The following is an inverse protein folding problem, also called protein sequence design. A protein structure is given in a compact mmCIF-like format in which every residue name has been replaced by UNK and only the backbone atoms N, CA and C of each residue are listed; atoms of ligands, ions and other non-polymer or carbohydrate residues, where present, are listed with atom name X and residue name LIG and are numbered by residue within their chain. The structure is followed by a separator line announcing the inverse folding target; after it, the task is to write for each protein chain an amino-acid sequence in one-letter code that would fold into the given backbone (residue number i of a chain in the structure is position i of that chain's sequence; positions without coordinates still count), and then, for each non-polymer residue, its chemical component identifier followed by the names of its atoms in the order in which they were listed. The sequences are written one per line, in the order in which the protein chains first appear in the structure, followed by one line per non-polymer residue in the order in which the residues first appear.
data_IF_895367760632
#
_entry.id   IF_895367760632
#
_cell.length_a   1.000
_cell.length_b   1.000
_cell.length_c   1.000
_cell.angle_alpha   90.00
_cell.angle_beta   90.00
_cell.angle_gamma   90.00
#
_symmetry.space_group_name_H-M   'P 1'
#
loop_
_entity.id
_entity.type
_entity.pdbx_description
1 polymer ?
#
# COMPACT_ATOMS: atom_id res chain seq x y z
N UNK A 1 -28.34 -67.73 -20.42
CA UNK A 1 -27.70 -67.03 -22.14
C UNK A 1 -28.06 -65.18 -21.55
N UNK A 2 -27.03 -64.49 -21.02
CA UNK A 2 -27.38 -62.52 -20.45
C UNK A 2 -26.34 -61.84 -21.50
N UNK A 3 -26.67 -61.54 -22.80
CA UNK A 3 -25.99 -60.30 -22.94
C UNK A 3 -26.09 -59.31 -22.55
N UNK A 4 -24.79 -59.10 -22.25
CA UNK A 4 -24.55 -57.45 -21.76
C UNK A 4 -23.73 -56.46 -22.37
N UNK A 5 -24.70 -55.50 -22.60
CA UNK A 5 -24.26 -54.12 -23.23
C UNK A 5 -23.81 -53.08 -22.64
N UNK A 6 -22.42 -52.93 -22.98
CA UNK A 6 -21.90 -51.99 -22.65
C UNK A 6 -22.03 -50.63 -23.26
N UNK A 7 -22.07 -49.68 -22.66
CA UNK A 7 -22.39 -48.50 -22.79
C UNK A 7 -21.32 -47.61 -22.44
N UNK A 8 -20.66 -46.64 -23.50
CA UNK A 8 -19.35 -46.13 -23.65
C UNK A 8 -20.13 -44.73 -23.06
N UNK A 9 -20.01 -43.99 -22.12
CA UNK A 9 -20.66 -42.26 -21.63
C UNK A 9 -18.90 -41.62 -22.24
N UNK A 10 -19.14 -41.29 -23.59
CA UNK A 10 -17.76 -40.44 -23.78
C UNK A 10 -18.03 -38.80 -22.80
N UNK A 11 -17.62 -38.62 -22.12
CA UNK A 11 -17.44 -37.29 -21.50
C UNK A 11 -16.11 -36.41 -22.22
N UNK A 12 -17.45 -35.84 -23.27
CA UNK A 12 -16.53 -34.57 -23.11
C UNK A 12 -16.12 -33.24 -21.93
N UNK A 13 -14.87 -33.53 -21.89
CA UNK A 13 -13.53 -32.93 -21.27
C UNK A 13 -13.47 -31.33 -22.18
N UNK A 14 -14.51 -30.34 -21.58
CA UNK A 14 -14.30 -29.13 -22.21
C UNK A 14 -13.28 -28.10 -21.44
N UNK A 15 -12.12 -28.00 -21.55
CA UNK A 15 -10.89 -27.82 -21.16
C UNK A 15 -11.26 -25.99 -20.76
N UNK A 16 -11.70 -25.81 -19.63
CA UNK A 16 -11.44 -24.50 -19.52
C UNK A 16 -9.92 -24.34 -19.24
N UNK A 17 -8.74 -23.50 -19.79
CA UNK A 17 -7.65 -22.96 -20.01
C UNK A 17 -8.13 -21.45 -18.73
N UNK A 18 -7.73 -22.24 -17.42
CA UNK A 18 -7.40 -21.76 -16.41
C UNK A 18 -6.23 -20.69 -16.64
N UNK A 19 -6.61 -19.06 -16.43
CA UNK A 19 -4.91 -18.02 -16.58
C UNK A 19 -4.12 -19.00 -15.44
N UNK A 20 -3.22 -19.11 -16.59
CA UNK A 20 -1.98 -19.62 -15.95
C UNK A 20 -1.42 -18.51 -14.77
N UNK A 21 -1.72 -18.73 -13.64
CA UNK A 21 -0.75 -17.44 -12.52
C UNK A 21 0.71 -17.64 -12.79
N UNK A 22 0.75 -16.77 -13.49
CA UNK A 22 2.30 -16.82 -13.44
C UNK A 22 3.02 -17.33 -12.37
N UNK A 23 3.62 -18.11 -11.83
CA UNK A 23 4.36 -18.31 -10.84
C UNK A 23 5.85 -17.45 -11.07
N UNK A 24 5.65 -16.66 -9.95
CA UNK A 24 6.40 -15.30 -9.13
C UNK A 24 7.86 -16.39 -9.44
N UNK A 25 8.35 -16.34 -10.46
CA UNK A 25 9.67 -16.84 -10.66
C UNK A 25 11.14 -16.22 -9.43
N UNK A 26 10.65 -17.19 -8.37
CA UNK A 26 11.96 -16.98 -7.76
C UNK A 26 13.30 -17.59 -8.17
N UNK A 27 14.38 -16.72 -8.47
CA UNK A 27 15.29 -16.59 -9.11
C UNK A 27 16.27 -17.43 -8.52
N UNK A 28 16.22 -18.87 -7.74
CA UNK A 28 17.57 -19.70 -7.24
C UNK A 28 18.31 -20.25 -7.97
N UNK A 29 18.03 -19.96 -9.70
CA UNK A 29 19.25 -20.55 -10.17
C UNK A 29 19.94 -19.62 -11.21
N UNK A 30 18.74 -18.14 -11.38
CA UNK A 30 19.80 -16.62 -11.65
C UNK A 30 20.85 -16.15 -10.89
N UNK A 31 20.30 -16.35 -9.26
CA UNK A 31 21.43 -15.76 -8.36
C UNK A 31 22.62 -15.85 -8.21
N UNK A 32 23.17 -16.49 -9.36
CA UNK A 32 24.41 -16.62 -10.00
C UNK A 32 25.29 -15.84 -10.39
N UNK A 33 24.26 -15.23 -11.46
CA UNK A 33 24.61 -14.02 -12.58
C UNK A 33 24.18 -12.66 -12.10
N UNK A 34 23.66 -12.26 -10.73
CA UNK A 34 23.46 -11.10 -10.36
C UNK A 34 23.66 -10.86 -8.57
N UNK A 35 24.31 -10.12 -8.16
CA UNK A 35 24.71 -10.00 -7.27
C UNK A 35 23.69 -8.13 -6.56
N UNK A 36 23.36 -8.50 -5.42
CA UNK A 36 22.60 -7.69 -4.93
C UNK A 36 23.29 -6.56 -4.01
N UNK A 37 23.37 -5.22 -4.49
CA UNK A 37 24.08 -3.86 -4.04
C UNK A 37 23.72 -2.75 -3.07
N UNK A 38 22.44 -2.64 -3.43
CA UNK A 38 21.57 -1.68 -2.54
C UNK A 38 20.05 -1.85 -2.70
N UNK A 39 19.50 -1.44 -2.01
CA UNK A 39 17.83 -1.46 -1.40
C UNK A 39 17.09 -0.45 -1.08
N UNK A 40 16.52 0.25 -1.69
CA UNK A 40 15.98 1.57 -1.13
C UNK A 40 14.70 0.84 -0.93
N UNK A 41 13.99 0.59 0.19
CA UNK A 41 12.37 0.52 1.04
C UNK A 41 11.35 2.50 0.94
N UNK A 42 10.30 1.88 0.19
CA UNK A 42 9.34 3.43 1.01
C UNK A 42 8.22 2.44 1.47
N UNK A 43 7.90 2.52 2.49
CA UNK A 43 6.87 1.81 3.38
C UNK A 43 6.29 2.72 3.94
N UNK A 44 4.88 2.08 3.28
CA UNK A 44 3.44 2.05 4.53
C UNK A 44 3.75 2.14 6.00
N UNK A 45 3.34 2.97 6.66
CA UNK A 45 3.23 2.54 8.10
C UNK A 45 2.08 1.57 8.42
N UNK A 46 2.44 0.50 9.38
CA UNK A 46 1.53 -0.33 9.44
C UNK A 46 0.28 -0.30 10.62
N UNK A 47 -0.60 -1.11 11.01
CA UNK A 47 -1.89 -1.41 11.93
C UNK A 47 -1.63 0.33 13.07
N UNK A 48 -2.44 0.95 12.67
CA UNK A 48 -3.28 1.92 13.48
C UNK A 48 -4.21 2.12 13.70
N UNK A 49 -4.95 3.05 14.95
CA UNK A 49 -5.91 3.43 15.55
C UNK A 49 -6.40 4.63 14.41
N UNK A 50 -7.80 3.76 14.38
CA UNK A 50 -8.58 5.54 12.91
C UNK A 50 -8.08 6.88 13.51
N UNK A 51 -8.24 7.54 12.43
CA UNK A 51 -7.99 9.22 12.63
C UNK A 51 -8.56 9.82 13.57
N UNK A 52 -10.04 9.77 13.40
CA UNK A 52 -11.02 9.91 13.87
C UNK A 52 -11.27 9.14 15.38
N UNK A 53 -11.35 9.88 16.74
CA UNK A 53 -11.49 9.69 18.03
C UNK A 53 -13.01 9.49 18.71
N UNK A 54 -13.28 8.85 19.27
CA UNK A 54 -14.62 8.23 19.88
C UNK A 54 -16.08 8.49 20.29
N UNK A 55 -15.93 10.37 19.57
CA UNK A 55 -16.86 11.65 19.44
C UNK A 55 -17.21 11.39 17.82
N UNK A 56 -16.53 10.99 16.74
CA UNK A 56 -16.28 11.19 15.32
C UNK A 56 -17.72 11.22 15.12
N UNK A 57 -17.82 11.53 13.57
CA UNK A 57 -18.72 11.37 13.08
C UNK A 57 -18.81 9.78 12.53
N UNK A 58 -17.87 9.16 12.67
CA UNK A 58 -17.72 7.75 12.70
C UNK A 58 -19.15 6.27 13.99
N UNK A 59 -19.20 7.17 14.93
CA UNK A 59 -19.86 6.85 15.89
C UNK A 59 -21.44 7.35 15.43
N UNK A 60 -21.64 8.22 14.58
CA UNK A 60 -22.97 8.64 14.46
C UNK A 60 -23.50 7.75 13.10
N UNK A 61 -23.00 7.16 12.48
CA UNK A 61 -23.00 6.48 11.12
C UNK A 61 -23.22 4.99 11.41
N UNK A 62 -23.27 4.53 12.58
CA UNK A 62 -23.42 3.14 12.99
C UNK A 62 -24.33 3.26 14.52
N UNK A 63 -24.85 2.26 14.70
CA UNK A 63 -25.27 2.63 16.22
C UNK A 63 -24.39 1.30 16.69
N UNK A 64 -23.26 0.42 15.88
CA UNK A 64 -22.42 -0.25 16.35
C UNK A 64 -21.25 0.59 17.35
N UNK A 65 -20.75 -0.24 18.46
CA UNK A 65 -19.78 0.50 19.18
C UNK A 65 -18.47 -0.18 18.86
N UNK A 66 -17.45 0.49 18.05
CA UNK A 66 -16.32 0.41 17.61
C UNK A 66 -15.05 -0.23 18.99
N UNK A 67 -14.24 -0.97 17.93
CA UNK A 67 -13.33 -2.00 18.73
C UNK A 67 -12.57 -0.49 19.34
N UNK A 68 -12.56 -1.30 20.67
CA UNK A 68 -11.43 -0.40 21.79
C UNK A 68 -9.88 -0.83 21.39
N UNK A 69 -9.33 0.65 21.22
CA UNK A 69 -8.13 0.30 20.65
C UNK A 69 -6.97 0.98 21.84
N UNK A 70 -6.34 0.07 22.58
CA UNK A 70 -5.27 0.82 23.38
C UNK A 70 -4.41 1.90 22.76
N UNK A 71 -4.04 1.85 21.83
CA UNK A 71 -3.04 3.34 21.29
C UNK A 71 -4.11 4.75 20.67
N UNK A 72 -3.76 5.89 21.32
CA UNK A 72 -4.48 6.86 20.74
C UNK A 72 -4.74 6.99 19.35
N UNK A 73 -5.54 7.60 19.19
CA UNK A 73 -6.14 8.04 17.29
C UNK A 73 -4.92 7.83 16.65
N UNK A 74 -5.18 7.86 15.70
CA UNK A 74 -4.02 7.94 14.61
C UNK A 74 -2.46 7.14 14.71
N UNK A 75 -2.26 6.24 16.03
CA UNK A 75 -0.70 5.55 16.87
C UNK A 75 -1.16 4.38 16.29
N UNK A 76 0.27 3.94 15.82
CA UNK A 76 0.76 2.48 15.56
C UNK A 76 0.55 1.65 16.73
N UNK A 77 -0.80 0.84 16.51
CA UNK A 77 -1.21 -1.02 17.52
C UNK A 77 0.54 -1.47 17.35
N UNK A 78 0.05 -2.08 19.30
CA UNK A 78 1.00 -2.80 19.82
C UNK A 78 0.96 -4.30 18.59
N UNK A 79 -0.30 -4.90 18.18
CA UNK A 79 -0.37 -5.56 16.55
C UNK A 79 0.47 -5.04 15.59
N UNK A 80 0.14 -4.15 15.22
CA UNK A 80 1.00 -3.14 13.85
C UNK A 80 2.34 -3.32 14.57
N UNK A 81 3.17 -3.09 15.67
CA UNK A 81 4.58 -2.82 16.41
C UNK A 81 5.17 -4.73 15.67
N UNK A 82 4.15 -5.60 16.14
CA UNK A 82 4.63 -6.81 16.15
C UNK A 82 4.71 -7.28 14.99
N UNK A 83 3.97 -6.72 13.97
CA UNK A 83 4.19 -7.12 12.47
C UNK A 83 5.63 -6.62 12.04
N UNK A 84 5.52 -5.75 12.24
CA UNK A 84 6.15 -4.60 11.57
C UNK A 84 8.04 -5.47 12.07
N UNK A 85 7.90 -5.90 12.95
CA UNK A 85 9.10 -6.81 13.70
C UNK A 85 9.59 -7.81 13.02
N UNK A 86 8.41 -8.79 12.58
CA UNK A 86 8.51 -9.50 11.68
C UNK A 86 8.80 -9.91 10.44
N UNK A 87 8.27 -8.08 9.92
CA UNK A 87 9.08 -8.00 8.69
C UNK A 87 10.58 -7.34 8.33
N UNK A 88 10.94 -6.95 9.71
CA UNK A 88 12.14 -6.33 9.80
C UNK A 88 13.22 -7.64 10.19
N UNK A 89 12.66 -8.76 10.87
CA UNK A 89 13.41 -10.27 11.08
C UNK A 89 13.63 -10.78 9.18
N UNK A 90 12.22 -10.94 8.29
CA UNK A 90 12.41 -11.34 7.24
C UNK A 90 12.95 -10.41 6.01
N UNK A 91 13.37 -9.28 6.17
CA UNK A 91 14.25 -8.87 5.39
C UNK A 91 16.03 -8.89 5.87
N UNK A 92 16.39 -8.86 7.53
CA UNK A 92 17.44 -9.30 8.09
C UNK A 92 17.78 -10.58 7.02
N UNK A 93 16.93 -12.23 7.03
CA UNK A 93 17.01 -13.40 6.49
C UNK A 93 16.98 -13.36 4.88
N UNK A 94 16.07 -12.23 4.59
CA UNK A 94 16.40 -12.34 3.07
C UNK A 94 18.11 -11.50 2.85
N UNK A 95 17.91 -10.19 3.34
CA UNK A 95 19.23 -9.50 2.72
C UNK A 95 21.02 -10.40 3.27
N UNK A 96 20.34 -10.93 4.29
CA UNK A 96 21.84 -12.26 4.26
C UNK A 96 21.99 -13.62 3.28
N UNK A 97 20.71 -14.07 2.65
CA UNK A 97 20.48 -15.03 1.57
C UNK A 97 21.53 -14.00 0.66
N UNK A 98 20.85 -12.65 0.09
CA UNK A 98 21.56 -12.12 -1.01
C UNK A 98 23.00 -11.71 -0.70
N UNK A 99 23.48 -12.10 0.81
CA UNK A 99 25.35 -11.37 0.96
C UNK A 99 24.96 -9.88 1.21
N UNK A 100 24.22 -9.10 1.29
CA UNK A 100 23.92 -7.96 0.98
C UNK A 100 24.50 -7.53 2.68
N UNK A 101 24.20 -8.27 3.72
CA UNK A 101 24.61 -8.07 4.87
C UNK A 101 25.09 -9.24 5.63
N UNK A 102 25.65 -9.36 6.66
CA UNK A 102 25.81 -10.23 7.51
C UNK A 102 24.70 -10.63 8.82
N UNK A 103 24.24 -12.01 9.25
CA UNK A 103 23.71 -11.81 10.00
C UNK A 103 23.32 -11.36 11.51
N UNK A 104 24.69 -10.86 12.02
CA UNK A 104 24.57 -10.43 13.17
C UNK A 104 25.31 -8.43 12.86
N UNK A 105 25.22 -8.26 11.50
CA UNK A 105 25.89 -6.84 11.11
C UNK A 105 25.37 -5.89 12.31
N UNK A 106 26.60 -5.00 12.67
CA UNK A 106 26.10 -3.82 13.18
C UNK A 106 27.41 -2.96 12.24
N UNK A 107 25.68 -1.91 11.57
CA UNK A 107 25.80 -1.61 10.01
C UNK A 107 27.14 -0.73 10.35
N UNK A 108 28.36 0.04 9.58
CA UNK A 108 29.22 0.92 9.77
C UNK A 108 28.23 1.93 9.31
N UNK A 109 28.99 2.95 9.87
CA UNK A 109 28.30 4.46 9.89
C UNK A 109 27.95 5.16 8.36
N UNK A 110 26.85 5.68 7.68
CA UNK A 110 26.61 5.79 6.70
C UNK A 110 25.85 4.74 5.28
N UNK A 111 25.96 3.42 5.94
CA UNK A 111 25.55 2.23 4.68
C UNK A 111 24.17 2.07 5.20
N UNK A 112 23.74 2.36 6.73
CA UNK A 112 22.44 2.26 6.55
C UNK A 112 21.79 3.30 6.87
N UNK A 113 20.21 3.71 6.26
CA UNK A 113 19.90 4.90 6.97
C UNK A 113 18.03 4.63 7.17
N UNK A 114 17.53 4.90 8.44
CA UNK A 114 15.79 4.61 8.78
C UNK A 114 15.50 6.31 8.94
N UNK A 115 14.68 6.83 7.59
CA UNK A 115 14.16 8.32 7.77
C UNK A 115 12.85 7.83 7.61
N UNK A 116 11.75 8.61 8.64
CA UNK A 116 10.56 8.24 8.65
C UNK A 116 10.10 9.82 8.76
N UNK A 117 8.47 9.93 8.51
CA UNK A 117 7.59 11.44 8.41
C UNK A 117 7.64 11.52 9.85
N UNK A 118 7.48 12.58 10.20
CA UNK A 118 7.38 12.64 11.71
C UNK A 118 6.27 12.63 12.44
N UNK A 119 5.57 11.65 12.05
CA UNK A 119 4.22 10.95 12.63
C UNK A 119 4.64 9.99 13.73
N UNK A 120 4.32 9.97 14.59
CA UNK A 120 4.18 8.38 15.59
C UNK A 120 4.15 7.25 15.02
N UNK A 121 3.21 6.88 14.11
CA UNK A 121 2.75 5.78 13.48
C UNK A 121 4.18 5.33 12.53
N UNK A 122 4.84 6.70 11.94
CA UNK A 122 5.71 6.19 10.83
C UNK A 122 7.04 5.83 11.38
N UNK A 123 7.18 6.88 12.85
CA UNK A 123 8.38 6.68 13.36
C UNK A 123 8.70 5.57 13.97
N UNK A 124 7.35 5.13 14.89
CA UNK A 124 7.16 3.31 15.18
C UNK A 124 7.45 2.16 14.63
N UNK A 125 6.79 2.65 13.57
CA UNK A 125 7.10 1.66 12.60
C UNK A 125 8.39 1.29 11.62
N UNK A 126 8.77 2.61 11.58
CA UNK A 126 10.39 2.34 11.46
C UNK A 126 11.70 1.50 12.44
N UNK A 127 10.83 2.34 13.70
CA UNK A 127 11.62 1.49 15.17
C UNK A 127 11.38 -0.40 14.92
N UNK A 128 10.25 -0.27 15.37
CA UNK A 128 10.32 -1.80 14.70
C UNK A 128 10.86 -2.83 14.01
N UNK A 129 10.36 -2.14 12.96
CA UNK A 129 11.13 -2.33 11.64
C UNK A 129 12.46 -2.37 12.04
N UNK A 130 13.21 -1.50 12.32
CA UNK A 130 15.03 -1.61 12.38
C UNK A 130 15.15 -2.54 13.45
N UNK A 131 14.41 -2.63 14.78
CA UNK A 131 14.51 -3.60 15.80
C UNK A 131 14.57 -4.68 15.36
N UNK A 132 13.77 -5.51 14.40
CA UNK A 132 13.55 -6.38 14.09
C UNK A 132 14.59 -7.37 13.12
N UNK A 133 15.03 -6.11 12.16
CA UNK A 133 16.01 -6.41 11.07
C UNK A 133 17.33 -5.87 12.05
N UNK A 134 17.60 -5.52 12.82
CA UNK A 134 19.34 -5.35 13.41
C UNK A 134 19.20 -4.92 14.91
N UNK A 135 18.55 -6.59 15.55
CA UNK A 135 18.65 -6.27 17.02
C UNK A 135 19.71 -6.33 17.66
N UNK A 136 21.07 -6.21 17.24
CA UNK A 136 22.46 -6.13 17.78
C UNK A 136 22.80 -4.66 17.82
N UNK A 137 21.92 -3.82 17.10
CA UNK A 137 22.29 -2.16 17.02
C UNK A 137 21.66 -1.55 17.20
N UNK A 138 22.57 -0.36 17.39
CA UNK A 138 21.32 0.96 18.21
C UNK A 138 21.27 1.70 16.98
N UNK A 139 19.93 1.94 16.56
CA UNK A 139 19.09 2.33 15.38
C UNK A 139 18.98 3.87 15.17
N UNK A 140 19.07 4.39 15.00
CA UNK A 140 18.33 6.43 15.14
C UNK A 140 17.77 6.19 14.14
N UNK A 141 16.09 6.05 15.20
CA UNK A 141 15.24 6.68 13.42
C UNK A 141 15.42 8.63 13.08
N UNK A 142 15.65 8.59 11.69
CA UNK A 142 15.96 10.49 11.30
C UNK A 142 14.53 10.55 11.57
N UNK A 143 14.10 11.96 11.91
CA UNK A 143 12.55 12.75 11.60
C UNK A 143 13.02 14.14 11.60
N UNK A 144 12.85 14.75 10.33
CA UNK A 144 13.20 16.07 10.31
C UNK A 144 12.22 17.48 10.57
N UNK A 145 11.28 16.96 11.21
CA UNK A 145 10.13 18.07 11.77
C UNK A 145 9.56 17.80 13.31
N UNK A 146 9.04 18.63 14.16
CA UNK A 146 8.39 18.26 15.33
C UNK A 146 7.45 16.85 15.50
N UNK A 147 7.25 16.13 16.18
CA UNK A 147 6.23 15.17 15.87
C UNK A 147 5.12 15.90 16.19
N UNK A 148 4.13 14.75 15.26
CA UNK A 148 2.76 15.60 15.12
C UNK A 148 3.13 16.35 13.49
N UNK A 149 3.82 16.62 13.15
CA UNK A 149 3.66 17.25 12.36
C UNK A 149 4.04 17.16 10.63
N UNK A 150 3.69 16.97 9.74
CA UNK A 150 4.48 16.64 8.21
C UNK A 150 5.43 16.92 7.67
N UNK A 151 6.58 15.82 7.73
CA UNK A 151 7.68 16.14 6.84
C UNK A 151 7.75 16.39 5.18
N UNK A 152 8.25 17.60 4.47
CA UNK A 152 7.62 17.82 3.28
C UNK A 152 7.92 16.85 2.56
N UNK A 153 8.94 15.74 2.94
CA UNK A 153 9.29 14.80 2.25
C UNK A 153 8.71 13.64 2.07
N UNK A 154 7.54 14.08 2.56
CA UNK A 154 6.60 12.66 2.95
C UNK A 154 4.73 13.28 2.52
N UNK A 155 4.76 14.61 2.83
CA UNK A 155 3.87 15.67 3.12
C UNK A 155 3.58 16.27 1.23
N UNK A 156 2.60 14.85 0.88
CA UNK A 156 1.84 15.11 -0.60
C UNK A 156 1.21 16.62 -1.09
N UNK A 157 1.98 17.35 -1.21
CA UNK A 157 1.15 18.54 -1.32
C UNK A 157 1.21 19.38 -2.68
N UNK A 158 0.10 20.19 -3.02
CA UNK A 158 0.65 20.89 -4.33
C UNK A 158 1.24 22.22 -4.20
N UNK A 159 2.23 21.74 -4.46
CA UNK A 159 3.17 22.98 -4.53
C UNK A 159 3.39 24.05 -5.69
N UNK A 160 2.60 23.89 -7.01
CA UNK A 160 2.62 24.59 -7.73
C UNK A 160 0.74 24.25 -8.42
N UNK A 161 0.21 26.20 -7.88
CA UNK A 161 -1.11 26.22 -8.66
C UNK A 161 -2.06 26.79 -9.49
N UNK A 162 -0.81 26.87 -10.37
CA UNK A 162 -1.12 27.74 -11.84
C UNK A 162 -1.93 27.22 -12.77
N UNK A 163 -2.75 27.88 -13.46
CA UNK A 163 -3.98 27.62 -13.91
C UNK A 163 -4.10 26.48 -14.90
N UNK A 164 -2.47 26.55 -15.44
CA UNK A 164 -2.74 25.26 -16.39
C UNK A 164 -2.58 24.26 -16.15
N UNK A 165 -1.70 23.81 -14.23
CA UNK A 165 -1.57 22.72 -13.82
C UNK A 165 -2.96 22.23 -13.36
N UNK A 166 -4.19 23.42 -12.62
CA UNK A 166 -5.16 23.33 -12.20
C UNK A 166 -6.28 22.25 -12.85
N UNK A 167 -6.21 23.20 -14.44
CA UNK A 167 -6.99 22.34 -15.21
C UNK A 167 -6.61 21.35 -16.18
N UNK A 168 -5.45 20.62 -16.17
CA UNK A 168 -4.80 19.51 -16.33
C UNK A 168 -5.24 18.33 -15.25
N UNK A 169 -4.71 19.26 -14.08
CA UNK A 169 -5.34 17.78 -13.18
C UNK A 169 -6.69 17.61 -12.65
N UNK A 170 -7.52 18.43 -13.13
CA UNK A 170 -8.97 18.80 -12.92
C UNK A 170 -9.50 17.77 -14.22
N UNK A 171 -9.04 17.83 -15.22
CA UNK A 171 -9.11 17.12 -16.44
C UNK A 171 -8.75 15.51 -15.73
N UNK A 172 -7.47 15.28 -15.83
CA UNK A 172 -7.19 14.17 -15.69
C UNK A 172 -8.36 13.16 -13.91
N UNK A 173 -8.46 14.31 -13.31
CA UNK A 173 -9.24 13.02 -12.01
C UNK A 173 -11.00 13.21 -12.91
N UNK A 174 -11.35 14.45 -13.26
CA UNK A 174 -12.60 14.08 -14.22
C UNK A 174 -12.83 12.39 -14.94
N UNK A 175 -11.46 12.00 -15.58
CA UNK A 175 -11.40 11.00 -16.84
C UNK A 175 -11.60 10.17 -15.80
N UNK A 176 -11.38 9.81 -14.87
CA UNK A 176 -11.52 8.79 -13.70
C UNK A 176 -12.90 8.19 -13.81
N UNK A 177 -13.73 9.14 -13.66
CA UNK A 177 -15.11 8.30 -13.79
C UNK A 177 -15.86 8.04 -15.36
N UNK A 178 -15.07 8.43 -16.41
CA UNK A 178 -15.27 8.08 -17.57
C UNK A 178 -16.23 9.59 -18.14
N UNK A 179 -17.56 9.24 -18.71
CA UNK A 179 -18.16 10.04 -19.38
C UNK A 179 -18.91 10.87 -18.48
N UNK A 180 -19.40 10.60 -17.01
CA UNK A 180 -19.81 11.28 -16.49
C UNK A 180 -18.96 11.89 -15.09
N UNK A 181 -17.83 11.66 -15.30
CA UNK A 181 -16.51 12.53 -14.83
C UNK A 181 -16.77 12.29 -13.41
N UNK A 182 -16.68 12.98 -12.18
CA UNK A 182 -16.73 12.62 -10.49
C UNK A 182 -18.00 11.66 -10.24
N UNK A 183 -19.13 12.11 -10.69
CA UNK A 183 -20.55 11.14 -10.95
C UNK A 183 -20.19 9.56 -10.87
N UNK A 184 -19.78 9.43 -12.17
CA UNK A 184 -19.24 7.96 -13.06
C UNK A 184 -18.35 7.18 -11.64
N UNK A 185 -17.59 7.92 -10.75
CA UNK A 185 -16.65 7.43 -9.74
C UNK A 185 -17.45 7.50 -8.77
N UNK A 186 -18.38 8.11 -8.22
CA UNK A 186 -19.43 7.57 -7.21
C UNK A 186 -20.81 6.35 -7.45
N UNK A 187 -20.75 6.19 -9.03
CA UNK A 187 -21.74 5.20 -9.38
C UNK A 187 -21.06 3.94 -9.22
N UNK A 188 -19.41 3.70 -10.00
CA UNK A 188 -19.19 2.50 -9.66
C UNK A 188 -18.83 2.34 -8.54
N UNK A 189 -18.99 3.16 -7.02
CA UNK A 189 -18.67 2.72 -5.57
C UNK A 189 -20.13 2.33 -5.15
N UNK A 190 -21.12 2.14 -6.11
CA UNK A 190 -23.01 2.12 -5.21
C UNK A 190 -22.75 0.52 -4.62
N UNK A 191 -22.53 -0.46 -5.56
CA UNK A 191 -22.09 -1.51 -4.37
C UNK A 191 -21.87 -1.37 -3.41
N UNK A 192 -20.74 -1.11 -3.74
CA UNK A 192 -19.36 -0.95 -2.22
C UNK A 192 -20.39 -0.14 -1.39
N UNK A 193 -20.79 1.37 -1.09
CA UNK A 193 -21.59 1.43 -0.14
C UNK A 193 -22.35 0.89 0.27
N UNK A 194 -23.70 0.41 -0.62
CA UNK A 194 -24.43 -0.99 0.34
C UNK A 194 -23.90 -1.92 1.44
N UNK A 195 -22.35 -2.45 0.64
CA UNK A 195 -22.18 -3.62 1.30
C UNK A 195 -21.51 -2.72 2.56
N UNK A 196 -21.22 -1.42 3.25
CA UNK A 196 -20.81 -0.75 4.12
C UNK A 196 -21.60 -0.02 4.57
N UNK A 197 -23.03 0.06 3.88
CA UNK A 197 -24.56 0.77 4.76
C UNK A 197 -25.03 -0.39 5.51
N UNK A 198 -24.84 -1.94 5.03
CA UNK A 198 -25.26 -3.05 5.82
C UNK A 198 -24.68 -3.17 6.99
N UNK A 199 -23.23 -3.70 6.80
CA UNK A 199 -22.28 -3.78 7.62
C UNK A 199 -22.70 -2.83 8.71
N UNK A 200 -23.01 -1.64 8.87
CA UNK A 200 -23.08 -0.69 9.81
C UNK A 200 -24.18 -0.45 10.48
N UNK A 201 -25.19 -1.23 9.47
CA UNK A 201 -26.78 -0.78 9.94
C UNK A 201 -27.04 0.46 10.13
N UNK A 202 -26.77 1.24 8.64
CA UNK A 202 -26.58 2.73 8.62
C UNK A 202 -27.68 2.95 8.80
N UNK A 203 -29.12 2.62 8.50
CA UNK A 203 -30.18 3.08 8.86
C UNK A 203 -31.05 3.28 9.82
N UNK A 204 -30.81 2.63 11.16
CA UNK A 204 -30.20 2.40 12.23
C UNK A 204 -29.37 3.33 13.18
N UNK A 205 -29.20 4.01 12.30
CA UNK A 205 -27.43 4.76 12.85
C UNK A 205 -28.38 6.25 13.69
N UNK A 206 -27.44 6.99 14.52
CA UNK A 206 -28.16 7.94 15.01
C UNK A 206 -28.19 9.40 13.74
N UNK A 207 -27.12 9.28 12.95
CA UNK A 207 -27.20 10.45 11.82
C UNK A 207 -28.32 10.22 10.87
N UNK A 208 -29.15 8.65 10.96
CA UNK A 208 -30.20 8.73 9.84
C UNK A 208 -30.92 8.97 11.03
N UNK A 209 -31.33 8.55 12.25
CA UNK A 209 -32.77 8.88 12.64
C UNK A 209 -32.65 10.31 13.21
N UNK A 210 -31.43 10.97 13.06
CA UNK A 210 -31.66 12.53 13.61
C UNK A 210 -31.50 13.16 11.87
N UNK A 211 -32.18 12.37 10.83
CA UNK A 211 -32.22 13.20 9.73
C UNK A 211 -31.32 13.58 8.68
N UNK A 212 -30.15 12.96 9.34
CA UNK A 212 -28.89 13.59 8.52
C UNK A 212 -28.36 13.03 7.39
N UNK A 213 -28.30 11.55 7.48
CA UNK A 213 -28.01 10.84 6.20
C UNK A 213 -27.99 9.26 6.74
N UNK A 214 -29.22 8.61 5.63
CA UNK A 214 -29.25 7.38 5.89
C UNK A 214 -28.53 6.33 4.94
N UNK A 215 -27.64 6.97 4.15
CA UNK A 215 -26.98 6.46 2.60
C UNK A 215 -25.72 7.19 2.12
N UNK A 216 -25.18 6.31 1.54
CA UNK A 216 -23.90 7.18 0.76
C UNK A 216 -24.25 7.34 -0.44
N UNK A 217 -23.96 9.04 -1.12
CA UNK A 217 -24.82 9.42 -2.31
C UNK A 217 -23.39 9.02 -3.19
N UNK A 218 -24.24 8.76 -4.31
CA UNK A 218 -22.97 8.72 -5.61
C UNK A 218 -23.06 10.20 -6.37
N UNK A 219 -23.54 11.08 -5.99
CA UNK A 219 -23.96 12.52 -6.82
C UNK A 219 -22.89 13.79 -6.07
N UNK A 220 -22.54 13.62 -5.56
CA UNK A 220 -22.10 14.66 -4.28
C UNK A 220 -20.34 14.61 -3.83
N UNK A 221 -19.69 13.63 -4.99
CA UNK A 221 -18.11 14.29 -4.72
C UNK A 221 -17.50 15.21 -5.65
N UNK A 222 -17.06 15.88 -4.54
CA UNK A 222 -16.19 17.37 -5.05
C UNK A 222 -14.58 17.14 -4.61
N UNK A 223 -13.65 17.55 -5.72
CA UNK A 223 -12.21 17.49 -5.63
C UNK A 223 -11.78 18.97 -5.24
N UNK A 224 -10.87 18.89 -4.43
CA UNK A 224 -10.27 20.43 -4.45
C UNK A 224 -8.46 20.48 -4.06
N UNK A 225 -8.09 20.95 -4.86
CA UNK A 225 -6.35 21.07 -4.98
C UNK A 225 -6.22 22.61 -4.41
N UNK A 226 -5.50 22.99 -3.53
CA UNK A 226 -5.36 23.94 -2.98
C UNK A 226 -3.51 24.20 -2.74
N UNK A 227 -3.09 25.24 -2.50
CA UNK A 227 -1.61 24.90 -2.46
C UNK A 227 -1.24 25.00 -1.40
N UNK A 228 -0.13 24.30 -0.84
CA UNK A 228 0.65 23.94 0.38
C UNK A 228 -0.54 23.11 1.46
N UNK A 229 -1.33 22.62 0.57
CA UNK A 229 -2.28 21.31 1.37
C UNK A 229 -2.10 20.09 0.35
N UNK A 230 -2.29 19.18 0.71
CA UNK A 230 -2.86 17.78 0.25
C UNK A 230 -4.16 18.17 -1.19
N UNK A 231 -4.01 17.00 -1.99
CA UNK A 231 -5.42 16.87 -2.39
C UNK A 231 -6.34 16.80 -1.73
N UNK A 232 -7.38 16.97 -1.54
CA UNK A 232 -8.63 17.32 -0.98
C UNK A 232 -10.13 16.74 -1.62
N UNK A 233 -10.69 16.05 -0.92
CA UNK A 233 -12.42 15.42 -1.43
C UNK A 233 -13.22 16.06 -0.44
N UNK A 234 -14.62 16.41 -1.16
CA UNK A 234 -15.44 16.32 -0.48
C UNK A 234 -16.82 15.28 -0.67
N UNK A 235 -17.73 15.46 0.15
CA UNK A 235 -19.28 14.22 -0.06
C UNK A 235 -19.05 12.97 0.13
N UNK A 236 -19.78 11.89 -0.44
CA UNK A 236 -20.02 10.40 0.53
C UNK A 236 -18.96 9.62 0.42
N UNK A 237 -18.20 9.74 -1.00
CA UNK A 237 -16.70 8.95 -1.00
C UNK A 237 -15.67 9.19 0.31
N UNK A 238 -15.79 10.57 0.56
CA UNK A 238 -14.96 10.91 1.73
C UNK A 238 -15.45 10.07 3.03
N UNK A 239 -16.61 10.37 3.16
CA UNK A 239 -17.01 10.01 4.79
C UNK A 239 -16.57 8.08 4.41
N UNK A 240 -17.13 7.51 3.19
CA UNK A 240 -17.21 5.95 2.88
C UNK A 240 -15.89 5.54 2.94
N UNK A 241 -14.81 6.12 2.74
CA UNK A 241 -13.52 5.60 2.75
C UNK A 241 -12.63 6.03 4.18
N UNK A 242 -13.31 7.19 5.17
CA UNK A 242 -12.78 7.07 6.40
C UNK A 242 -13.33 5.78 7.35
N UNK A 243 -14.95 5.66 7.21
CA UNK A 243 -15.96 4.43 7.40
C UNK A 243 -14.42 3.17 7.27
N UNK A 244 -14.54 3.02 5.71
CA UNK A 244 -13.76 1.68 5.58
C UNK A 244 -12.33 1.64 6.07
N UNK A 245 -11.93 2.45 5.86
CA UNK A 245 -10.57 2.59 6.73
C UNK A 245 -10.24 2.16 8.21
N UNK A 246 -11.10 2.47 8.45
CA UNK A 246 -11.66 2.20 10.26
C UNK A 246 -12.11 1.01 10.26
N UNK A 247 -12.96 0.44 9.62
CA UNK A 247 -13.46 -0.76 9.55
C UNK A 247 -12.01 -2.11 9.26
N UNK A 248 -11.64 -1.62 8.07
CA UNK A 248 -10.30 -2.44 7.58
C UNK A 248 -9.34 -2.21 8.60
N UNK A 249 -9.14 -1.73 9.33
CA UNK A 249 -8.24 -1.62 10.51
C UNK A 249 -8.64 -2.16 11.79
N UNK A 250 -10.12 -2.25 12.01
CA UNK A 250 -10.40 -2.89 12.82
C UNK A 250 -10.62 -4.63 12.79
N UNK A 251 -10.66 -4.97 11.74
CA UNK A 251 -10.58 -6.17 10.88
C UNK A 251 -9.35 -6.56 10.73
N UNK A 252 -8.04 -6.01 11.28
CA UNK A 252 -6.79 -6.43 10.94
C UNK A 252 -5.95 -6.56 12.48
N UNK A 253 -7.16 -5.73 13.17
CA UNK A 253 -6.44 -5.90 14.42
C UNK A 253 -6.96 -6.84 15.57
N UNK A 254 -8.53 -7.19 15.56
CA UNK A 254 -9.56 -7.93 16.08
C UNK A 254 -9.08 -9.08 15.60
N UNK A 255 -8.80 -10.07 16.18
CA UNK A 255 -8.78 -11.47 15.83
C UNK A 255 -10.05 -12.57 15.02
N UNK A 256 -10.99 -11.84 15.79
CA UNK A 256 -12.59 -12.78 15.57
C UNK A 256 -12.80 -11.75 14.37
N UNK A 257 -13.00 -12.48 13.56
CA UNK A 257 -13.64 -11.68 12.39
C UNK A 257 -14.94 -11.26 12.56
N UNK A 258 -15.89 -11.63 12.89
CA UNK A 258 -17.56 -11.57 13.30
C UNK A 258 -17.69 -10.44 13.99
N UNK A 259 -17.14 -10.42 15.02
CA UNK A 259 -16.81 -8.67 16.37
C UNK A 259 -16.13 -8.01 15.53
N UNK A 260 -15.24 -8.26 14.57
CA UNK A 260 -14.31 -6.79 13.69
C UNK A 260 -15.44 -6.40 12.48
N UNK A 261 -16.99 -7.32 12.26
CA UNK A 261 -17.78 -7.04 11.22
C UNK A 261 -19.17 -6.79 12.12
N UNK A 262 -18.52 -5.99 13.64
CA UNK A 262 -20.07 -5.52 14.47
C UNK A 262 -21.30 -7.31 14.59
N UNK A 263 -20.35 -8.29 14.14
CA UNK A 263 -21.23 -9.87 14.52
C UNK A 263 -21.96 -10.09 12.81
N UNK A 264 -21.53 -8.98 11.90
CA UNK A 264 -21.97 -9.97 10.71
C UNK A 264 -20.76 -10.86 10.35
N UNK A 265 -21.37 -12.18 9.58
CA UNK A 265 -20.29 -12.52 8.82
C UNK A 265 -20.21 -12.25 7.43
N UNK A 266 -18.85 -11.54 6.87
CA UNK A 266 -18.53 -11.37 5.69
C UNK A 266 -17.51 -12.37 5.22
N UNK A 267 -17.81 -12.30 3.70
CA UNK A 267 -16.84 -12.79 2.60
C UNK A 267 -15.68 -12.07 2.52
N UNK A 268 -15.17 -13.28 1.17
CA UNK A 268 -13.74 -12.10 0.95
C UNK A 268 -14.04 -11.18 0.14
N UNK A 269 -15.24 -11.37 -1.11
CA UNK A 269 -15.31 -10.70 -0.98
C UNK A 269 -16.11 -9.12 -1.09
N UNK A 270 -16.74 -9.51 0.20
CA UNK A 270 -17.31 -7.99 0.93
C UNK A 270 -16.53 -7.54 1.55
N UNK A 271 -15.70 -7.98 1.80
CA UNK A 271 -14.28 -6.59 2.53
C UNK A 271 -13.36 -6.29 1.37
N UNK A 272 -13.05 -7.34 0.10
CA UNK A 272 -12.42 -6.46 -1.30
C UNK A 272 -13.60 -5.15 -1.49
N UNK A 273 -15.02 -5.33 -1.54
CA UNK A 273 -15.65 -4.13 -1.68
C UNK A 273 -15.30 -3.23 -0.80
N UNK A 274 -15.01 -3.41 0.37
CA UNK A 274 -14.90 -2.31 1.60
C UNK A 274 -13.77 -2.13 1.04
N UNK A 275 -12.62 -2.23 1.07
CA UNK A 275 -11.77 -1.93 0.79
C UNK A 275 -11.55 -1.18 -0.61
N UNK A 276 -11.90 -1.92 -1.61
CA UNK A 276 -11.77 -0.88 -2.54
C UNK A 276 -12.23 0.65 -2.86
N UNK A 277 -13.15 1.00 -1.82
CA UNK A 277 -13.35 2.33 -1.60
C UNK A 277 -12.54 3.19 -1.19
N UNK A 278 -11.91 2.74 -0.36
CA UNK A 278 -10.19 3.60 -0.12
C UNK A 278 -9.09 3.27 -0.94
N UNK A 279 -8.94 2.13 -1.74
CA UNK A 279 -8.34 2.09 -2.68
C UNK A 279 -8.88 3.20 -4.15
N UNK A 280 -10.30 3.65 -4.41
CA UNK A 280 -10.78 4.60 -5.05
C UNK A 280 -10.21 5.88 -4.34
N UNK A 281 -10.46 6.16 -3.50
CA UNK A 281 -10.20 7.54 -2.96
C UNK A 281 -8.87 8.03 -3.27
N UNK A 282 -8.10 6.85 -2.81
CA UNK A 282 -6.47 7.39 -2.83
C UNK A 282 -6.26 7.75 -4.60
N UNK A 283 -6.72 6.80 -5.55
CA UNK A 283 -6.40 7.00 -6.90
C UNK A 283 -7.06 8.41 -7.56
N UNK A 284 -8.15 8.83 -7.03
CA UNK A 284 -8.99 9.78 -7.24
C UNK A 284 -7.47 10.87 -6.85
N UNK A 285 -7.61 11.06 -5.67
CA UNK A 285 -6.58 12.07 -5.20
C UNK A 285 -5.08 12.45 -5.63
N UNK A 286 -4.35 11.03 -5.17
CA UNK A 286 -2.85 11.09 -5.57
C UNK A 286 -2.70 10.43 -7.11
N UNK A 287 -3.18 9.80 -8.22
CA UNK A 287 -2.81 8.91 -9.32
C UNK A 287 -3.00 9.91 -10.39
N UNK A 288 -3.61 11.02 -10.48
CA UNK A 288 -4.10 11.37 -11.76
C UNK A 288 -2.61 11.92 -11.85
N UNK A 289 -1.73 11.87 -13.12
CA UNK A 289 -0.59 12.08 -13.38
C UNK A 289 -0.14 13.79 -13.32
N UNK A 290 -0.67 14.36 -13.53
CA UNK A 290 -0.37 16.12 -13.25
C UNK A 290 -0.05 15.68 -11.59
N UNK A 291 -0.85 15.49 -10.93
CA UNK A 291 -1.04 15.44 -9.38
C UNK A 291 0.18 14.82 -8.83
N UNK A 292 0.12 12.90 -9.37
CA UNK A 292 1.54 12.34 -8.71
C UNK A 292 2.46 13.01 -8.70
N UNK A 293 2.65 13.82 -9.93
CA UNK A 293 4.58 14.42 -10.52
C UNK A 293 4.30 15.38 -9.08
N UNK A 294 3.46 16.06 -9.28
CA UNK A 294 3.88 16.82 -8.03
C UNK A 294 3.57 16.96 -6.51
N UNK A 295 3.00 15.99 -5.68
CA UNK A 295 3.05 15.71 -4.76
C UNK A 295 3.93 14.41 -4.48
N UNK A 296 4.46 13.54 -5.34
CA UNK A 296 6.01 12.81 -4.85
C UNK A 296 6.84 13.42 -5.56
N UNK A 297 7.48 14.66 -5.80
CA UNK A 297 8.46 14.96 -6.53
C UNK A 297 9.51 15.01 -5.43
N UNK A 298 9.29 15.36 -4.17
CA UNK A 298 10.34 15.80 -3.05
C UNK A 298 10.87 14.32 -2.98
N UNK A 299 9.56 12.91 -2.83
CA UNK A 299 9.85 11.55 -1.83
C UNK A 299 10.39 11.41 -3.24
N UNK A 300 10.32 11.01 -4.58
CA UNK A 300 11.30 10.84 -5.72
C UNK A 300 12.89 11.22 -5.82
N UNK A 301 13.04 13.10 -5.69
CA UNK A 301 14.59 12.92 -5.20
C UNK A 301 15.11 12.92 -4.05
N UNK A 302 14.47 12.07 -2.94
CA UNK A 302 15.13 11.45 -1.77
C UNK A 302 15.87 10.13 -2.16
N UNK A 303 14.39 9.42 -3.09
CA UNK A 303 15.02 8.31 -3.50
C UNK A 303 15.99 8.38 -4.44
N UNK A 304 16.04 9.47 -5.36
CA UNK A 304 17.40 9.36 -6.33
C UNK A 304 18.32 9.53 -5.42
N UNK A 305 18.36 10.41 -4.61
CA UNK A 305 19.57 11.14 -3.63
C UNK A 305 20.21 9.45 -3.32
N UNK A 306 19.17 8.74 -2.04
CA UNK A 306 19.60 7.41 -1.76
C UNK A 306 20.27 6.06 -2.46
N UNK A 307 19.55 6.39 -3.92
CA UNK A 307 20.26 5.27 -4.78
C UNK A 307 21.46 5.80 -5.62
N UNK A 308 21.94 6.75 -5.34
CA UNK A 308 23.11 7.32 -5.64
C UNK A 308 23.94 7.52 -4.64
N UNK A 309 23.50 7.41 -3.37
CA UNK A 309 24.89 7.54 -2.20
C UNK A 309 25.88 6.28 -2.10
N UNK A 310 27.02 6.92 -2.45
CA UNK A 310 27.72 5.87 -2.06
C UNK A 310 28.33 5.55 -0.88
N UNK A 311 28.27 4.04 -0.88
CA UNK A 311 28.50 3.26 0.52
C UNK A 311 27.22 2.96 0.70
N UNK A 312 25.98 3.47 0.68
CA UNK A 312 24.73 3.33 0.88
C UNK A 312 24.35 1.86 0.65
N UNK A 313 24.31 1.41 1.61
CA UNK A 313 23.38 -0.40 0.94
C UNK A 313 22.24 -0.82 1.27
N UNK A 314 21.48 -0.05 2.35
CA UNK A 314 20.03 0.17 2.72
C UNK A 314 19.79 1.17 3.11
N UNK A 315 18.04 1.57 2.68
CA UNK A 315 17.60 3.25 3.00
C UNK A 315 16.14 2.01 3.49
N UNK A 316 15.57 2.76 4.63
CA UNK A 316 14.37 2.97 4.87
C UNK A 316 13.72 4.17 5.04
N UNK A 317 12.72 4.48 3.95
CA UNK A 317 11.86 5.73 4.33
C UNK A 317 10.53 5.24 4.74
N UNK A 318 9.56 6.16 5.58
CA UNK A 318 8.78 5.16 5.97
C UNK A 318 7.73 6.72 6.07
N UNK A 319 6.48 6.22 5.24
CA UNK A 319 5.40 7.32 5.00
C UNK A 319 3.68 6.72 5.25
N UNK A 320 3.24 7.03 4.17
CA UNK A 320 1.58 6.70 3.87
C UNK A 320 1.41 5.73 2.48
N UNK A 321 0.30 5.59 2.80
CA UNK A 321 -0.47 4.64 1.09
C UNK A 321 -0.60 5.92 0.16
N UNK A 322 -0.51 7.32 0.26
CA UNK A 322 -0.47 8.25 -0.77
C UNK A 322 0.70 8.39 -1.05
N UNK A 323 1.50 8.03 -0.21
CA UNK A 323 3.42 8.48 -0.91
C UNK A 323 3.68 6.95 -2.09
N UNK A 324 3.36 5.76 -1.50
CA UNK A 324 3.35 5.12 -2.37
C UNK A 324 2.51 4.72 -3.69
N UNK A 325 1.42 5.28 -3.47
CA UNK A 325 0.46 5.35 -4.66
C UNK A 325 1.31 6.57 -5.84
N UNK A 326 1.19 7.45 -4.66
CA UNK A 326 2.06 9.04 -5.83
C UNK A 326 3.26 8.56 -6.75
N UNK A 327 4.01 7.82 -5.76
CA UNK A 327 5.31 7.46 -6.71
C UNK A 327 5.24 7.04 -7.72
N UNK A 328 4.38 5.76 -7.50
CA UNK A 328 4.00 4.34 -8.75
C UNK A 328 3.25 5.52 -9.39
N UNK A 329 1.83 6.04 -9.25
CA UNK A 329 1.84 7.01 -10.66
C UNK A 329 2.86 8.22 -11.20
N UNK A 330 3.38 8.51 -10.53
CA UNK A 330 4.36 9.72 -10.92
C UNK A 330 5.25 8.70 -12.47
N UNK A 331 6.38 7.43 -11.73
CA UNK A 331 7.00 6.79 -12.25
C UNK A 331 6.32 6.24 -13.38
N UNK A 332 5.15 6.04 -13.96
CA UNK A 332 4.05 5.34 -14.92
C UNK A 332 4.02 3.66 -14.59
N UNK A 333 3.52 3.53 -13.45
CA UNK A 333 3.93 1.89 -13.17
C UNK A 333 2.03 1.40 -14.01
N UNK A 334 2.74 0.31 -14.68
CA UNK A 334 1.36 -0.18 -15.36
C UNK A 334 0.39 -0.61 -14.08
N UNK A 335 -1.05 -0.66 -14.60
CA UNK A 335 -1.54 -1.34 -13.91
C UNK A 335 -1.67 -2.34 -13.65
N UNK A 336 -1.94 -2.58 -11.78
CA UNK A 336 -1.80 -3.57 -11.15
C UNK A 336 -3.04 -3.86 -9.61
N UNK A 337 -2.95 -4.89 -9.66
CA UNK A 337 -4.45 -5.58 -8.68
C UNK A 337 -3.39 -6.07 -7.58
N UNK A 338 -2.99 -6.46 -6.49
CA UNK A 338 -2.36 -7.01 -5.67
C UNK A 338 -3.08 -8.44 -5.06
N UNK A 339 -2.15 -9.55 -5.36
CA UNK A 339 -3.14 -10.73 -4.88
C UNK A 339 -3.06 -11.18 -3.28
N UNK A 340 -3.98 -11.99 -2.56
CA UNK A 340 -3.90 -11.91 -1.65
C UNK A 340 -4.15 -11.23 -0.46
N UNK A 341 -4.82 -10.25 -0.49
CA UNK A 341 -5.15 -9.13 0.11
C UNK A 341 -6.24 -8.28 -0.21
N UNK A 342 -6.68 -7.63 0.54
CA UNK A 342 -8.61 -7.27 0.27
C UNK A 342 -8.10 -5.83 -0.34
N UNK A 343 -7.20 -5.18 0.19
CA UNK A 343 -6.56 -3.73 -0.24
C UNK A 343 -5.57 -4.13 -1.23
N UNK A 344 -6.06 -3.58 -2.35
CA UNK A 344 -5.57 -4.03 -4.06
C UNK A 344 -4.57 -2.79 -4.26
N UNK A 345 -4.27 -2.08 -3.82
CA UNK A 345 -3.14 -1.15 -4.14
C UNK A 345 -1.73 -0.61 -3.29
N UNK A 346 -2.76 -0.04 -2.03
CA UNK A 346 -1.31 -0.45 -0.88
C UNK A 346 -1.46 -0.34 0.55
N UNK A 347 -1.53 -2.12 0.47
CA UNK A 347 -2.28 -2.75 1.89
C UNK A 347 -1.26 -2.30 2.91
N UNK A 348 -1.74 -2.02 4.10
CA UNK A 348 -1.25 -1.84 5.19
C UNK A 348 0.07 -2.88 5.50
N UNK A 349 1.21 -1.81 5.64
CA UNK A 349 2.62 -2.61 5.81
C UNK A 349 3.08 -2.52 4.48
N UNK A 350 2.80 -1.96 3.77
CA UNK A 350 3.48 -2.79 2.20
C UNK A 350 4.58 -1.90 2.03
N UNK A 351 5.19 -2.01 1.29
CA UNK A 351 6.74 -1.69 0.98
C UNK A 351 7.04 -1.28 -0.44
N UNK A 352 7.45 -0.04 -1.03
CA UNK A 352 7.60 -0.29 -2.52
C UNK A 352 8.98 -0.48 -2.35
N UNK A 353 9.63 -1.46 -2.91
CA UNK A 353 11.14 -2.18 -2.88
C UNK A 353 12.00 -1.79 -3.74
N UNK A 354 13.13 -1.01 -4.11
CA UNK A 354 13.85 -1.18 -5.04
C UNK A 354 15.41 -1.59 -4.67
N UNK A 355 15.56 -2.23 -5.68
CA UNK A 355 16.45 -3.20 -5.93
C UNK A 355 17.58 -2.39 -6.77
N UNK A 356 18.94 -2.73 -6.33
CA UNK A 356 20.37 -2.19 -7.42
C UNK A 356 20.86 -3.88 -7.28
N UNK A 357 20.88 -4.10 -8.66
CA UNK A 357 21.97 -5.48 -8.51
C UNK A 357 22.70 -5.37 -9.58
N UNK A 358 24.38 -5.83 -9.63
CA UNK A 358 25.41 -5.94 -10.52
C UNK A 358 25.37 -6.85 -11.33
N UNK A 359 25.23 -7.13 -12.56
CA UNK A 359 26.03 -8.62 -13.11
C UNK A 359 27.38 -9.10 -13.08
N UNK A 360 27.69 -9.80 -13.85
CA UNK A 360 29.04 -10.39 -13.60
C UNK A 360 30.37 -9.20 -14.24
N UNK A 361 29.60 -8.72 -15.08
CA UNK A 361 30.30 -7.79 -16.57
C UNK A 361 30.51 -6.38 -15.28
N UNK A 362 29.82 -5.87 -14.10
CA UNK A 362 29.87 -4.89 -13.65
C UNK A 362 28.33 -4.03 -14.16
N UNK A 363 27.77 -4.64 -14.89
CA UNK A 363 26.83 -3.76 -15.17
C UNK A 363 25.41 -3.56 -13.88
N UNK A 364 25.07 -2.54 -14.00
CA UNK A 364 23.91 -2.79 -12.79
C UNK A 364 22.80 -2.23 -13.31
N UNK A 365 22.12 -3.00 -12.63
CA UNK A 365 20.51 -3.18 -12.11
C UNK A 365 19.62 -2.73 -11.80
N UNK A 366 17.83 -2.56 -11.68
CA UNK A 366 17.14 -2.35 -10.53
C UNK A 366 15.95 -3.45 -10.98
N UNK A 367 15.23 -3.40 -9.72
CA UNK A 367 14.30 -3.77 -9.72
C UNK A 367 13.29 -3.02 -8.88
N UNK A 368 11.51 -3.61 -9.20
CA UNK A 368 10.95 -2.72 -8.05
C UNK A 368 9.87 -3.92 -7.96
N UNK A 369 9.42 -4.08 -6.65
CA UNK A 369 9.23 -4.58 -6.29
C UNK A 369 7.85 -4.10 -4.99
N UNK A 370 6.22 -4.35 -4.83
CA UNK A 370 5.88 -4.52 -4.18
C UNK A 370 5.35 -5.50 -3.15
N UNK A 371 6.12 -5.50 -1.56
CA UNK A 371 6.07 -6.24 -0.26
C UNK A 371 5.21 -6.49 0.33
N UNK A 372 4.55 -7.11 0.95
CA UNK A 372 3.40 -6.83 1.87
C UNK A 372 3.20 -8.33 2.16
N UNK A 373 2.66 -8.51 3.70
CA UNK A 373 2.22 -9.29 4.30
C UNK A 373 0.26 -9.27 4.03
N UNK A 374 0.12 -10.82 2.92
CA UNK A 374 -0.75 -11.22 2.47
C UNK A 374 -2.15 -10.95 3.98
N UNK A 375 -3.43 -10.98 3.67
CA UNK A 375 -4.31 -10.56 4.62
C UNK A 375 -4.62 -11.28 5.76
N UNK A 376 -4.04 -12.77 5.04
CA UNK A 376 -4.54 -13.97 5.97
C UNK A 376 -3.32 -14.26 7.23
N UNK A 377 -1.89 -13.35 6.54
CA UNK A 377 -0.63 -13.46 7.61
C UNK A 377 -0.62 -12.35 8.40
N UNK A 378 -1.24 -11.26 8.40
CA UNK A 378 -1.99 -10.14 9.12
C UNK A 378 -2.52 -10.17 10.11
N UNK A 379 -3.68 -10.66 10.04
CA UNK A 379 -4.99 -11.86 10.74
C UNK A 379 -4.18 -12.97 11.59
N UNK A 380 -3.41 -13.30 11.01
CA UNK A 380 -3.28 -14.84 11.56
C UNK A 380 -1.61 -13.77 13.12
N UNK A 381 -0.59 -13.02 12.54
CA UNK A 381 0.05 -12.71 13.40
C UNK A 381 1.55 -13.80 12.82
N UNK A 382 1.13 -14.41 11.52
CA UNK A 382 2.31 -15.61 10.70
C UNK A 382 3.44 -14.68 11.03
N UNK A 383 4.43 -15.73 11.21
CA UNK A 383 6.07 -15.66 11.11
C UNK A 383 6.64 -15.60 10.02
N UNK A 384 7.15 -14.66 9.67
CA UNK A 384 7.88 -15.02 8.36
C UNK A 384 9.04 -14.61 8.41
N UNK A 385 9.36 -15.60 7.27
CA UNK A 385 11.05 -16.07 6.96
C UNK A 385 10.75 -17.05 5.55
N UNK A 386 12.16 -17.14 5.00
CA UNK A 386 12.00 -17.34 3.55
C UNK A 386 11.19 -18.99 3.02
N UNK A 387 10.92 -19.38 4.01
CA UNK A 387 9.62 -21.16 3.75
C UNK A 387 8.42 -20.15 3.92
N UNK A 388 8.09 -18.91 4.94
CA UNK A 388 6.86 -18.42 4.51
C UNK A 388 7.26 -16.70 4.72
N UNK A 389 7.38 -16.40 2.82
CA UNK A 389 7.69 -14.99 3.16
C UNK A 389 7.04 -13.82 2.87
N UNK A 390 6.38 -12.73 2.46
CA UNK A 390 5.61 -12.04 2.29
C UNK A 390 5.48 -11.69 1.09
N UNK A 391 3.96 -11.54 0.53
CA UNK A 391 4.02 -11.27 -0.99
C UNK A 391 5.29 -10.61 -1.44
N UNK A 392 6.05 -10.61 -2.70
CA UNK A 392 6.21 -9.97 -3.35
C UNK A 392 6.23 -9.84 -4.63
N UNK A 393 5.32 -8.77 -5.16
CA UNK A 393 4.56 -8.41 -6.53
C UNK A 393 5.70 -7.09 -6.93
N UNK A 394 5.99 -8.13 -8.81
CA UNK A 394 7.15 -7.07 -9.34
C UNK A 394 6.35 -5.88 -10.06
N UNK A 395 6.54 -4.62 -10.13
CA UNK A 395 5.92 -3.43 -10.60
C UNK A 395 6.68 -3.26 -12.13
N UNK A 396 6.26 -3.66 -12.72
CA UNK A 396 6.00 -2.92 -14.10
C UNK A 396 6.22 -1.42 -14.54
N UNK A 397 7.23 -0.72 -15.11
CA UNK A 397 6.91 0.98 -15.68
C UNK A 397 6.78 0.86 -16.86
N UNK A 398 5.63 1.71 -17.51
CA UNK A 398 5.18 1.94 -18.93
C UNK A 398 6.47 2.99 -19.60
N UNK A 399 6.89 2.61 -21.09
CA UNK A 399 7.91 2.54 -21.10
C UNK A 399 9.40 2.63 -21.04
N UNK A 400 9.46 1.41 -19.82
CA UNK A 400 11.09 0.85 -19.61
C UNK A 400 10.98 -0.28 -20.09
N UNK A 401 12.00 -0.52 -20.52
CA UNK A 401 12.21 -2.41 -21.15
C UNK A 401 12.88 -3.30 -20.04
N UNK A 402 12.26 -3.94 -19.36
CA UNK A 402 13.14 -5.33 -18.37
C UNK A 402 14.10 -5.90 -19.52
N UNK A 403 15.12 -6.29 -19.16
CA UNK A 403 15.48 -7.62 -19.97
C UNK A 403 14.49 -9.04 -19.45
N UNK A 404 15.03 -10.31 -19.92
CA UNK A 404 14.64 -11.31 -20.07
C UNK A 404 14.35 -11.95 -18.74
N UNK A 405 15.15 -11.64 -17.72
CA UNK A 405 14.79 -11.58 -16.18
C UNK A 405 14.26 -11.07 -15.70
N UNK A 406 13.48 -9.46 -15.93
CA UNK A 406 12.75 -8.55 -15.85
C UNK A 406 13.32 -7.62 -14.89
N UNK A 407 15.13 -7.32 -14.81
CA UNK A 407 15.69 -6.65 -14.88
C UNK A 407 15.27 -4.79 -15.92
N UNK A 408 15.35 -4.01 -15.40
CA UNK A 408 15.82 -2.83 -15.80
C UNK A 408 17.21 -2.02 -15.81
N UNK A 409 17.96 -1.92 -16.94
CA UNK A 409 19.17 -0.89 -16.96
C UNK A 409 19.13 -0.36 -15.81
N UNK A 410 19.55 -0.08 -14.93
CA UNK A 410 19.74 0.84 -13.64
C UNK A 410 19.93 2.61 -14.08
N UNK A 411 20.76 2.81 -15.02
CA UNK A 411 20.70 3.71 -15.34
C UNK A 411 19.28 4.73 -16.30
N UNK A 412 18.81 3.97 -16.31
CA UNK A 412 17.19 4.10 -17.01
C UNK A 412 16.55 4.56 -16.04
N UNK A 413 16.20 3.91 -15.54
CA UNK A 413 15.60 4.08 -13.53
C UNK A 413 16.04 5.41 -13.49
N UNK A 414 17.50 5.48 -13.42
CA UNK A 414 17.96 7.01 -12.74
C UNK A 414 17.52 8.18 -13.55
N UNK A 415 17.31 8.20 -15.03
CA UNK A 415 16.97 9.22 -15.59
C UNK A 415 15.60 9.50 -15.75
N UNK A 416 14.73 8.58 -15.26
CA UNK A 416 13.22 8.74 -14.81
C UNK A 416 12.88 9.25 -13.54
N UNK A 417 13.75 9.22 -12.65
CA UNK A 417 13.91 9.33 -11.18
C UNK A 417 14.08 11.15 -11.61
N UNK A 418 15.12 10.97 -12.08
CA UNK A 418 16.21 12.67 -12.72
C UNK A 418 14.89 13.34 -13.27
N UNK A 419 13.63 13.27 -14.20
CA UNK A 419 12.89 13.76 -14.64
C UNK A 419 11.96 14.60 -13.78
N UNK A 420 12.33 14.42 -12.49
CA UNK A 420 11.16 15.05 -11.53
C UNK A 420 11.74 16.56 -11.08
#
# INVERSE_FOLDING_TARGET
MFKAYKTILYCLLLGASLPSFAQVHCPDDDAKQYTLKQVVVLSRHNIRSPLSGRHSTMQRITPHEWYHWSSAPSELSLRGGALETMMGQYFRKWLVSKRLMQENEIPPEGTMRFYANSLQRTIATAQYFSSGMLPVANIRIEHHCQLGKMDSVFAPQITDDCEAFRALAQEQIIAMGGEKGLIGIGEKMANNYKVLERVFDMDQSKACLEGDSCHFRTDDAHVYLIKYREPGMGGSLRLACQAADALILQYYEEPDAVKAAFGDTLCWEDWECIAAIKDWYGDVLFTAPAVARQVARPLLRTILEELQAEGRKFTFLCGHDSNIASVLAALDAEDYSLPKTIEKKTPIGCKLVIEKWEDTEGKSFATLNLVYQSTEQLRNMALLDLENPPVVYPIRLKGLHANADGFYPFDTLIQRLASF
#
